data_IF_531988860594
#
_entry.id   IF_531988860594
#
_cell.length_a   1.000
_cell.length_b   1.000
_cell.length_c   1.000
_cell.angle_alpha   90.00
_cell.angle_beta   90.00
_cell.angle_gamma   90.00
#
_symmetry.space_group_name_H-M   'P 1'
#
loop_
_entity.id
_entity.type
_entity.pdbx_description
1 polymer ?
#
# COMPACT_ATOMS: atom_id res chain seq x y z
N UNK A 1 -18.10 17.14 19.00
CA UNK A 1 -17.70 15.74 19.61
C UNK A 1 -17.79 14.47 18.54
N UNK A 2 -17.11 14.22 18.08
CA UNK A 2 -17.12 13.06 16.60
C UNK A 2 -16.93 11.71 17.21
N UNK A 3 -17.94 11.15 16.96
CA UNK A 3 -17.99 9.78 17.27
C UNK A 3 -16.90 8.96 16.86
N UNK A 4 -15.69 8.43 17.53
CA UNK A 4 -14.88 7.34 16.63
C UNK A 4 -16.09 6.58 16.15
N UNK A 5 -16.61 6.19 14.96
CA UNK A 5 -16.86 4.81 14.50
C UNK A 5 -16.36 3.70 14.49
N UNK A 6 -15.62 3.05 15.34
CA UNK A 6 -15.58 1.75 15.41
C UNK A 6 -16.52 0.78 14.75
N UNK A 7 -15.84 -0.23 13.71
CA UNK A 7 -16.93 -0.68 12.96
C UNK A 7 -17.15 -2.45 14.04
N UNK A 8 -17.64 -2.82 14.21
CA UNK A 8 -18.05 -4.11 14.91
C UNK A 8 -17.53 -5.46 13.85
N UNK A 9 -16.35 -5.94 13.90
CA UNK A 9 -15.75 -6.87 13.44
C UNK A 9 -16.46 -8.34 13.59
N UNK A 10 -17.22 -8.16 14.59
CA UNK A 10 -17.94 -9.95 15.15
C UNK A 10 -18.92 -10.29 13.98
N UNK A 11 -18.90 -9.84 13.34
CA UNK A 11 -20.09 -9.88 11.51
C UNK A 11 -19.01 -10.45 10.47
N UNK A 12 -18.00 -10.20 10.56
CA UNK A 12 -16.95 -10.83 9.90
C UNK A 12 -17.12 -12.19 10.11
N UNK A 13 -17.29 -13.17 9.61
CA UNK A 13 -17.98 -14.86 9.10
C UNK A 13 -15.84 -15.31 9.06
N UNK A 14 -15.29 -15.42 9.93
CA UNK A 14 -13.77 -16.00 9.82
C UNK A 14 -13.54 -16.75 9.60
N UNK A 15 -15.03 -17.85 8.45
CA UNK A 15 -14.71 -18.52 7.33
C UNK A 15 -14.58 -17.55 5.99
N UNK A 16 -14.46 -16.46 5.60
CA UNK A 16 -14.66 -15.52 4.43
C UNK A 16 -13.70 -14.76 4.52
N UNK A 17 -12.29 -15.51 4.46
CA UNK A 17 -11.21 -14.70 4.13
C UNK A 17 -11.29 -14.00 3.17
N UNK A 18 -10.79 -12.73 2.78
CA UNK A 18 -11.03 -11.87 1.49
C UNK A 18 -9.81 -12.37 0.66
N UNK A 19 -10.50 -13.05 -0.38
CA UNK A 19 -9.95 -14.15 -1.75
C UNK A 19 -8.78 -12.62 -2.19
N UNK A 20 -7.23 -13.39 -2.21
CA UNK A 20 -6.57 -12.06 -2.79
C UNK A 20 -6.98 -12.50 -4.31
N UNK A 21 -7.64 -11.25 -5.27
CA UNK A 21 -7.73 -11.54 -6.64
C UNK A 21 -6.87 -10.49 -7.25
N UNK A 22 -5.95 -11.62 -7.57
CA UNK A 22 -5.04 -11.33 -8.45
C UNK A 22 -3.46 -10.96 -7.73
N UNK A 23 -2.25 -10.98 -8.71
CA UNK A 23 -1.13 -10.76 -8.66
C UNK A 23 -0.58 -9.37 -8.49
N UNK A 24 -0.92 -9.04 -6.71
CA UNK A 24 -0.69 -6.86 -6.82
C UNK A 24 1.26 -7.19 -7.80
N UNK A 25 1.22 -6.87 -8.64
CA UNK A 25 2.80 -6.50 -9.56
C UNK A 25 3.30 -5.60 -8.28
N UNK A 26 3.94 -6.13 -7.41
CA UNK A 26 5.16 -5.82 -7.08
C UNK A 26 5.89 -5.00 -7.58
N UNK A 27 6.22 -3.68 -6.32
CA UNK A 27 7.07 -2.68 -6.76
C UNK A 27 8.24 -2.88 -7.55
N UNK A 28 8.85 -3.16 -8.74
CA UNK A 28 10.37 -3.66 -9.32
C UNK A 28 10.72 -1.80 -9.11
N UNK A 29 11.76 -2.11 -8.27
CA UNK A 29 12.55 -1.06 -7.91
C UNK A 29 14.06 -0.65 -9.17
N UNK A 30 14.79 0.36 -9.08
CA UNK A 30 15.27 0.41 -9.93
C UNK A 30 16.68 -0.78 -9.80
N UNK A 31 17.35 -1.05 -10.63
CA UNK A 31 18.89 -1.59 -10.58
C UNK A 31 19.59 -0.69 -9.06
N UNK A 32 20.40 -0.87 -8.37
CA UNK A 32 20.97 -0.37 -7.44
C UNK A 32 20.34 -0.11 -6.56
N UNK A 33 18.91 0.16 -6.16
CA UNK A 33 17.99 0.03 -4.84
C UNK A 33 17.55 -1.06 -4.22
N UNK A 34 18.12 -0.77 -3.16
CA UNK A 34 18.14 -2.21 -1.98
C UNK A 34 16.86 -1.44 -0.84
N UNK A 35 15.77 -2.55 -1.12
CA UNK A 35 14.72 -2.15 0.12
C UNK A 35 15.44 -2.41 1.50
N UNK A 36 15.06 -1.74 1.82
CA UNK A 36 16.14 -1.35 3.39
C UNK A 36 14.97 -1.87 4.81
N UNK A 37 13.88 -2.17 4.32
CA UNK A 37 12.88 -2.54 5.75
C UNK A 37 11.48 -2.82 4.84
N UNK A 38 10.38 -3.55 5.79
CA UNK A 38 9.21 -3.60 4.65
C UNK A 38 8.07 -2.81 4.46
N UNK A 39 7.74 -2.61 3.38
CA UNK A 39 6.62 -1.63 3.57
C UNK A 39 5.33 -1.32 4.22
N UNK A 40 5.26 0.05 4.71
CA UNK A 40 4.07 0.65 5.37
C UNK A 40 2.92 1.05 4.83
N UNK A 41 2.06 0.26 4.94
CA UNK A 41 0.79 0.63 4.83
C UNK A 41 0.09 1.85 5.74
N UNK A 42 -0.44 2.76 4.97
CA UNK A 42 -1.40 3.92 5.72
C UNK A 42 -2.68 3.83 5.82
N UNK A 43 -3.57 3.63 6.70
CA UNK A 43 -5.10 4.21 6.51
C UNK A 43 -5.05 5.91 6.37
N UNK A 44 -5.48 6.35 5.53
CA UNK A 44 -5.66 7.87 5.51
C UNK A 44 -7.02 8.36 5.11
N UNK A 45 -8.06 7.33 5.31
CA UNK A 45 -9.66 7.20 5.60
C UNK A 45 -10.09 7.10 4.33
N UNK A 46 -11.49 6.69 4.38
CA UNK A 46 -12.06 6.77 3.11
C UNK A 46 -12.01 5.56 1.73
N UNK A 47 -11.25 4.41 2.19
CA UNK A 47 -10.85 3.41 1.45
C UNK A 47 -9.42 4.01 0.56
N UNK A 48 -8.84 5.00 1.37
CA UNK A 48 -7.46 5.67 0.74
C UNK A 48 -6.10 5.14 1.38
N UNK A 49 -5.40 4.70 0.89
CA UNK A 49 -4.06 4.33 1.77
C UNK A 49 -2.86 4.45 1.06
N UNK A 50 -1.37 5.06 2.26
CA UNK A 50 -0.44 5.21 1.39
C UNK A 50 0.72 4.00 1.86
N UNK A 51 1.10 3.82 0.64
CA UNK A 51 2.15 2.92 0.92
C UNK A 51 3.36 3.29 0.93
N UNK A 52 4.16 3.17 1.70
CA UNK A 52 5.44 3.68 1.84
C UNK A 52 6.83 2.71 1.95
N UNK A 53 7.55 2.75 1.16
CA UNK A 53 8.63 2.19 0.64
C UNK A 53 9.74 2.60 0.78
N UNK A 54 10.77 1.82 1.54
CA UNK A 54 12.33 2.54 1.80
C UNK A 54 13.58 1.69 1.21
N UNK A 55 14.20 2.40 0.56
CA UNK A 55 15.21 1.98 -0.41
C UNK A 55 16.63 2.72 0.10
N UNK A 56 17.69 2.14 0.04
CA UNK A 56 19.21 2.49 0.33
C UNK A 56 19.45 2.57 -1.56
N UNK A 57 20.20 3.62 -1.56
CA UNK A 57 21.34 3.24 -2.75
C UNK A 57 22.68 3.34 -2.49
N UNK A 58 22.89 2.21 -3.25
CA UNK A 58 24.48 1.89 -2.65
C UNK A 58 25.39 1.55 -4.06
N UNK A 59 25.78 2.27 -3.83
CA UNK A 59 27.58 2.27 -5.16
C UNK A 59 27.57 1.09 -5.16
N UNK A 60 27.99 0.79 -6.65
CA UNK A 60 28.52 -0.59 -7.21
C UNK A 60 30.21 -0.83 -7.18
N UNK A 61 30.67 0.40 -7.15
CA UNK A 61 32.38 0.51 -6.88
C UNK A 61 32.41 -0.47 -5.28
N UNK A 62 31.86 0.14 -4.45
CA UNK A 62 32.79 -0.19 -3.13
C UNK A 62 31.65 -0.53 -1.98
N UNK A 63 29.93 -0.51 -2.90
CA UNK A 63 29.00 -0.92 -1.69
C UNK A 63 28.57 0.12 -0.48
N UNK A 64 29.12 1.81 -0.48
CA UNK A 64 28.99 2.67 0.26
C UNK A 64 27.24 2.89 0.31
N UNK A 65 26.69 3.28 0.98
CA UNK A 65 25.12 4.10 0.88
C UNK A 65 25.16 5.25 0.37
N UNK A 66 25.36 5.52 -1.08
CA UNK A 66 25.23 6.89 -1.42
C UNK A 66 23.83 7.93 -1.06
N UNK A 67 22.55 7.19 -1.08
CA UNK A 67 21.20 7.83 -0.70
C UNK A 67 20.40 6.89 -0.16
N UNK A 68 19.73 7.18 0.72
CA UNK A 68 18.47 7.05 0.89
C UNK A 68 16.94 7.62 0.78
N UNK A 69 15.83 6.30 0.23
CA UNK A 69 14.95 6.94 -0.64
C UNK A 69 13.94 6.46 -0.15
N UNK A 70 12.87 6.91 0.24
CA UNK A 70 11.68 7.41 0.45
C UNK A 70 10.09 7.43 -0.70
N UNK A 71 9.85 5.94 -1.08
CA UNK A 71 9.02 6.26 -2.38
C UNK A 71 7.60 5.93 -1.50
N UNK A 72 6.62 7.05 -1.51
CA UNK A 72 5.38 6.79 -1.13
C UNK A 72 4.21 6.73 -2.46
N UNK A 73 2.99 5.90 -2.15
CA UNK A 73 2.20 5.59 -3.69
C UNK A 73 0.93 5.59 -2.46
N UNK A 74 0.12 6.66 -3.47
CA UNK A 74 -1.16 6.68 -2.72
C UNK A 74 -2.01 5.59 -3.55
N UNK A 75 -2.69 4.64 -2.97
CA UNK A 75 -3.75 3.83 -3.30
C UNK A 75 -5.26 3.93 -2.58
N UNK A 76 -6.45 4.02 -3.97
CA UNK A 76 -8.02 4.01 -3.33
C UNK A 76 -8.32 2.75 -3.90
N UNK A 77 -8.93 1.97 -2.69
CA UNK A 77 -9.84 1.31 -2.78
C UNK A 77 -11.24 1.58 -3.46
N UNK A 78 -11.74 0.97 -4.40
CA UNK A 78 -13.02 1.71 -4.82
C UNK A 78 -14.01 0.06 -5.27
N UNK A 79 -15.09 -0.11 -5.27
CA UNK A 79 -15.78 -0.65 -5.60
C UNK A 79 -16.03 -1.19 -7.01
N UNK A 80 -16.18 -1.99 -7.71
CA UNK A 80 -16.48 -2.41 -9.23
C UNK A 80 -18.07 -2.70 -8.87
N UNK A 81 -18.91 -1.83 -9.54
CA UNK A 81 -20.21 -2.21 -9.74
C UNK A 81 -20.52 -3.62 -10.38
N UNK A 82 -21.40 -4.01 -9.75
CA UNK A 82 -22.24 -5.18 -10.66
C UNK A 82 -22.44 -5.18 -11.98
N UNK A 83 -22.75 -5.85 -12.95
CA UNK A 83 -23.54 -5.71 -13.79
C UNK A 83 -25.10 -6.60 -13.35
N UNK A 84 -26.19 -6.14 -13.32
CA UNK A 84 -27.18 -7.06 -12.89
C UNK A 84 -27.64 -8.19 -13.31
N UNK A 85 -27.43 -9.44 -12.77
CA UNK A 85 -28.18 -10.18 -12.56
C UNK A 85 -28.65 -10.39 -11.25
N UNK A 86 -29.96 -10.83 -10.83
CA UNK A 86 -30.37 -10.75 -9.86
C UNK A 86 -30.39 -12.52 -9.06
N UNK A 87 -29.41 -12.75 -9.07
CA UNK A 87 -29.21 -13.43 -8.07
C UNK A 87 -28.31 -13.64 -6.69
N UNK A 88 -28.47 -14.15 -5.73
CA UNK A 88 -28.37 -12.96 -4.15
C UNK A 88 -26.81 -13.54 -3.77
N UNK A 89 -25.96 -13.58 -4.30
CA UNK A 89 -24.53 -14.18 -4.50
C UNK A 89 -23.95 -12.62 -4.97
N UNK A 90 -23.64 -11.59 -4.32
CA UNK A 90 -23.35 -10.24 -5.07
C UNK A 90 -21.77 -10.39 -4.26
N UNK A 91 -20.95 -11.13 -5.15
CA UNK A 91 -19.34 -11.04 -4.72
C UNK A 91 -19.20 -9.40 -4.44
N UNK A 92 -18.95 -8.17 -4.09
CA UNK A 92 -18.12 -7.05 -4.46
C UNK A 92 -16.84 -7.15 -4.67
N UNK A 93 -16.62 -7.08 -6.19
CA UNK A 93 -15.54 -6.69 -6.67
C UNK A 93 -14.94 -5.39 -5.95
N UNK A 94 -13.84 -5.86 -5.57
CA UNK A 94 -12.61 -4.34 -5.25
C UNK A 94 -11.69 -4.59 -6.31
N UNK A 95 -11.96 -2.53 -6.96
CA UNK A 95 -10.40 -2.81 -7.51
C UNK A 95 -9.50 -1.86 -6.87
N UNK A 96 -8.05 -2.07 -6.65
CA UNK A 96 -7.29 -1.00 -6.41
C UNK A 96 -6.72 0.52 -7.10
N UNK A 97 -7.05 1.79 -7.36
CA UNK A 97 -6.64 2.38 -8.10
C UNK A 97 -4.96 2.91 -7.71
N UNK A 98 -3.87 2.74 -8.42
CA UNK A 98 -2.66 3.33 -7.58
C UNK A 98 -2.73 5.27 -8.28
N UNK A 99 -2.20 5.75 -7.12
CA UNK A 99 -1.77 6.94 -7.83
C UNK A 99 -0.24 7.08 -8.51
N UNK A 100 0.32 8.28 -9.00
CA UNK A 100 1.13 8.62 -9.01
C UNK A 100 2.40 8.61 -7.85
N UNK A 101 3.40 7.90 -7.73
CA UNK A 101 4.46 8.23 -6.64
C UNK A 101 5.00 9.03 -6.46
N UNK A 102 5.28 9.68 -4.74
CA UNK A 102 6.23 10.70 -5.00
C UNK A 102 7.66 9.92 -4.21
N UNK A 103 8.56 10.45 -4.94
CA UNK A 103 9.72 10.02 -4.25
C UNK A 103 10.30 10.65 -3.67
N UNK A 104 11.37 10.51 -2.63
CA UNK A 104 11.66 11.66 -1.78
C UNK A 104 13.66 11.00 -1.35
N UNK A 105 14.15 11.96 -1.77
CA UNK A 105 15.50 11.92 -1.53
C UNK A 105 16.22 12.18 0.21
N UNK A 106 16.28 11.89 1.07
CA UNK A 106 16.81 11.83 2.33
C UNK A 106 18.05 12.49 2.15
N UNK A 107 18.70 13.71 2.24
CA UNK A 107 20.22 14.10 2.60
C UNK A 107 20.85 13.09 3.98
N UNK A 108 20.68 11.85 4.54
CA UNK A 108 21.30 11.49 5.49
C UNK A 108 20.02 11.19 6.57
N UNK A 109 19.41 11.61 7.02
CA UNK A 109 17.74 11.69 7.51
C UNK A 109 17.07 10.54 7.52
N UNK A 110 17.47 9.61 8.64
CA UNK A 110 16.13 8.34 7.92
C UNK A 110 14.48 8.26 8.38
N UNK A 111 14.03 8.27 7.65
CA UNK A 111 12.46 7.97 7.95
C UNK A 111 12.45 6.47 8.58
N UNK A 112 12.07 6.93 9.76
CA UNK A 112 12.14 5.38 10.55
C UNK A 112 10.59 4.82 10.68
N UNK A 113 10.21 5.80 10.55
CA UNK A 113 8.57 5.35 10.65
C UNK A 113 7.67 6.65 9.80
N UNK A 114 6.12 6.16 9.45
CA UNK A 114 5.43 7.44 9.03
C UNK A 114 4.44 7.20 10.04
N UNK A 115 3.78 6.38 10.81
CA UNK A 115 3.16 6.78 12.16
C UNK A 115 3.63 6.04 13.60
#
# INVERSE_FOLDING_TARGET
MSPLAAADLSTMDSHSQPQLIGDWKEFDPPKGWLESRDPQLVNLGSGRFCIARFFRIVSMDDGEIIDRIAVFTGVEVLPVGHDGDGSGNTKLKLRMKKHKSLCHVSNGTVIKDIF
#
